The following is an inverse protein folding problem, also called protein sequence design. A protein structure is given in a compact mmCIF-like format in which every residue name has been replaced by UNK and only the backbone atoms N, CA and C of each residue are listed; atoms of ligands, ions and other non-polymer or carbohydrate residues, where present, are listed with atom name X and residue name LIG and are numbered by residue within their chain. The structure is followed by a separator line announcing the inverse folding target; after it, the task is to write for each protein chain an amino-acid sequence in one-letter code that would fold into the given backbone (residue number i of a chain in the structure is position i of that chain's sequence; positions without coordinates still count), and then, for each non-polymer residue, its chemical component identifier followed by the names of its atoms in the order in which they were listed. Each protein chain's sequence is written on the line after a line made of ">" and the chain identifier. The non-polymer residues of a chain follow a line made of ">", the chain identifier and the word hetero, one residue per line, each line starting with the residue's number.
data_IF_845830536923
#
_entry.id   IF_845830536923
#
_cell.length_a   1.000
_cell.length_b   1.000
_cell.length_c   1.000
_cell.angle_alpha   90.00
_cell.angle_beta   90.00
_cell.angle_gamma   90.00
#
_symmetry.space_group_name_H-M   'P 1'
#
loop_
_entity.id
_entity.type
_entity.pdbx_description
1 polymer ?
#
# COMPACT_ATOMS: atom_id res chain seq x y z
N UNK A 1 1.95 -7.78 -26.59
CA UNK A 1 2.35 -7.13 -25.58
C UNK A 1 2.02 -6.24 -24.74
N UNK A 2 1.29 -5.14 -25.36
CA UNK A 2 0.66 -3.42 -24.81
C UNK A 2 -0.94 -4.51 -24.77
N UNK A 3 -1.90 -5.10 -25.28
CA UNK A 3 -2.88 -5.59 -24.71
C UNK A 3 -3.53 -5.89 -23.21
N UNK A 4 -2.44 -6.36 -22.80
CA UNK A 4 -2.64 -7.33 -21.46
C UNK A 4 -1.74 -6.74 -20.08
N UNK A 5 -1.61 -5.39 -20.21
CA UNK A 5 -1.17 -4.64 -19.44
C UNK A 5 -2.77 -3.51 -18.88
N UNK A 6 -3.63 -3.17 -19.48
CA UNK A 6 -4.84 -2.63 -18.95
C UNK A 6 -5.54 -3.69 -18.04
N UNK A 7 -5.44 -5.03 -18.48
CA UNK A 7 -6.18 -6.06 -17.75
C UNK A 7 -5.28 -5.93 -16.31
N UNK A 8 -3.95 -6.10 -16.12
CA UNK A 8 -2.97 -5.92 -15.10
C UNK A 8 -3.91 -4.90 -14.80
N UNK A 9 -4.01 -3.81 -14.95
CA UNK A 9 -4.27 -2.62 -14.05
C UNK A 9 -5.48 -2.93 -13.72
N UNK A 10 -6.51 -3.43 -13.75
CA UNK A 10 -8.06 -3.55 -13.28
C UNK A 10 -7.61 -4.59 -12.28
N UNK A 11 -6.62 -5.53 -12.00
CA UNK A 11 -6.97 -6.62 -10.97
C UNK A 11 -5.56 -6.12 -10.01
N UNK A 12 -4.54 -5.42 -10.77
CA UNK A 12 -3.28 -4.98 -9.67
C UNK A 12 -3.15 -3.52 -9.32
N UNK A 13 -3.42 -3.09 -7.95
CA UNK A 13 -2.93 -1.96 -7.61
C UNK A 13 -1.39 -1.90 -6.85
N UNK A 14 -0.65 -1.04 -7.13
CA UNK A 14 0.50 -0.55 -6.54
C UNK A 14 0.49 0.74 -5.77
N UNK A 15 1.00 0.86 -4.57
CA UNK A 15 1.54 2.36 -4.06
C UNK A 15 3.30 2.46 -3.89
N UNK A 16 3.78 3.47 -4.22
CA UNK A 16 5.06 3.78 -4.49
C UNK A 16 5.92 4.37 -3.06
N UNK A 17 6.60 4.05 -3.04
CA UNK A 17 7.89 4.26 -1.56
C UNK A 17 7.71 6.20 -1.30
N UNK A 18 7.89 6.23 -2.75
CA UNK A 18 7.49 7.92 -2.54
C UNK A 18 6.15 8.80 -2.81
N UNK A 19 5.48 8.91 -2.00
CA UNK A 19 4.01 9.00 -2.30
C UNK A 19 3.79 10.23 -3.37
N UNK A 20 4.91 11.25 -2.94
CA UNK A 20 4.62 12.33 -4.08
C UNK A 20 5.03 12.18 -5.54
N UNK A 21 5.35 11.20 -5.52
CA UNK A 21 5.89 10.69 -7.38
C UNK A 21 4.38 10.13 -7.73
N UNK A 22 3.74 9.61 -6.52
CA UNK A 22 2.01 9.22 -7.38
C UNK A 22 1.32 9.89 -7.02
N UNK A 23 0.83 11.03 -6.46
CA UNK A 23 -0.22 12.00 -6.45
C UNK A 23 0.36 12.94 -7.32
N UNK A 24 -0.92 13.15 -7.93
CA UNK A 24 -0.44 14.36 -9.26
C UNK A 24 -1.82 15.38 -9.51
N UNK A 25 -3.13 14.80 -9.34
CA UNK A 25 -4.57 15.56 -9.24
C UNK A 25 -4.64 16.92 -8.54
N UNK A 26 -5.18 17.47 -8.98
CA UNK A 26 -5.38 19.00 -8.32
C UNK A 26 -6.42 18.69 -6.94
N UNK A 27 -6.98 17.72 -6.81
CA UNK A 27 -7.85 17.62 -5.38
C UNK A 27 -7.73 16.04 -5.06
N UNK A 28 -7.98 15.89 -3.39
CA UNK A 28 -7.62 14.36 -2.99
C UNK A 28 -8.49 13.63 -3.52
N UNK A 29 -10.08 14.30 -3.85
CA UNK A 29 -11.13 13.62 -4.61
C UNK A 29 -11.13 13.12 -6.25
N UNK A 30 -10.41 14.17 -7.01
CA UNK A 30 -10.06 13.57 -8.16
C UNK A 30 -8.49 12.57 -8.02
N UNK A 31 -7.89 12.63 -7.41
CA UNK A 31 -6.68 11.27 -7.30
C UNK A 31 -7.51 10.55 -7.20
N UNK A 32 -8.54 9.97 -5.98
CA UNK A 32 -9.21 8.86 -5.79
C UNK A 32 -10.34 8.36 -7.10
N UNK A 33 -10.78 9.30 -7.65
CA UNK A 33 -11.81 9.07 -8.49
C UNK A 33 -10.97 8.67 -10.26
N UNK A 34 -9.30 8.73 -9.83
CA UNK A 34 -8.80 8.41 -11.15
C UNK A 34 -8.60 7.40 -11.84
N UNK A 35 -8.67 6.63 -10.83
CA UNK A 35 -8.25 4.90 -11.29
C UNK A 35 -9.50 4.55 -11.88
N UNK A 36 -10.67 4.50 -11.40
CA UNK A 36 -12.46 4.44 -11.32
C UNK A 36 -12.94 4.89 -12.53
N UNK A 37 -12.23 6.36 -13.46
CA UNK A 37 -12.45 7.30 -14.01
C UNK A 37 -11.95 6.18 -15.75
N UNK A 38 -10.58 5.97 -15.52
CA UNK A 38 -10.02 5.69 -16.63
C UNK A 38 -10.48 3.96 -16.87
N UNK A 39 -11.15 2.76 -15.66
CA UNK A 39 -12.03 2.25 -15.98
C UNK A 39 -12.81 2.12 -16.52
N UNK A 40 -13.82 3.63 -16.86
CA UNK A 40 -15.03 3.74 -17.43
C UNK A 40 -16.10 3.20 -16.58
N UNK A 41 -15.92 3.65 -15.34
CA UNK A 41 -16.65 3.31 -14.26
C UNK A 41 -17.93 4.48 -14.54
N UNK A 42 -19.35 4.02 -14.24
CA UNK A 42 -20.31 5.13 -13.88
C UNK A 42 -19.86 6.07 -12.99
N UNK A 43 -20.80 7.20 -13.85
CA UNK A 43 -20.26 8.35 -12.36
C UNK A 43 -20.91 8.24 -11.13
N UNK A 44 -22.13 7.43 -11.28
CA UNK A 44 -22.61 7.29 -9.27
C UNK A 44 -21.58 6.46 -8.40
N UNK A 45 -21.30 5.63 -9.21
CA UNK A 45 -20.47 4.41 -8.67
C UNK A 45 -19.13 4.72 -8.20
N UNK A 46 -18.26 5.87 -9.05
CA UNK A 46 -17.17 6.77 -8.80
C UNK A 46 -17.64 7.68 -7.48
N UNK A 47 -18.55 8.47 -8.16
CA UNK A 47 -18.59 8.97 -6.13
C UNK A 47 -18.92 8.48 -4.87
N UNK A 48 -19.71 7.22 -4.98
CA UNK A 48 -20.11 6.42 -3.86
C UNK A 48 -18.73 5.77 -3.18
N UNK A 49 -17.76 5.42 -4.50
CA UNK A 49 -16.96 4.98 -4.12
C UNK A 49 -15.57 5.78 -3.72
N UNK A 50 -15.59 7.16 -4.39
CA UNK A 50 -14.48 8.44 -3.58
C UNK A 50 -15.40 8.58 -1.88
N UNK A 51 -16.17 8.58 -1.54
CA UNK A 51 -16.71 9.10 -0.53
C UNK A 51 -17.00 8.14 0.26
N UNK A 52 -16.87 6.57 -0.33
CA UNK A 52 -16.61 5.45 0.78
C UNK A 52 -15.08 5.37 1.14
N UNK A 53 -14.13 5.64 0.26
CA UNK A 53 -12.47 6.38 0.60
C UNK A 53 -12.57 7.44 1.49
N UNK A 54 -12.62 8.22 1.48
CA UNK A 54 -13.11 9.71 2.19
C UNK A 54 -13.02 9.13 3.66
N UNK A 55 -14.45 8.92 3.67
CA UNK A 55 -14.86 8.65 4.92
C UNK A 55 -13.96 7.60 6.01
N UNK A 56 -13.55 6.26 5.00
CA UNK A 56 -12.70 5.60 5.57
C UNK A 56 -11.27 5.95 6.58
N UNK A 57 -10.89 6.71 5.50
CA UNK A 57 -9.03 7.02 5.92
C UNK A 57 -9.42 8.94 6.58
N UNK A 58 -10.23 9.34 7.06
CA UNK A 58 -11.21 10.39 7.76
C UNK A 58 -10.07 11.84 6.69
N UNK A 59 -10.75 11.50 5.62
CA UNK A 59 -9.96 12.37 4.16
C UNK A 59 -11.07 13.86 3.99
N UNK A 60 -12.64 13.64 4.40
CA UNK A 60 -13.57 13.94 4.16
C UNK A 60 -13.27 15.99 4.28
N UNK A 61 -12.51 16.17 4.95
CA UNK A 61 -12.52 17.82 5.18
C UNK A 61 -11.36 17.93 4.10
N UNK A 62 -10.17 17.56 4.05
CA UNK A 62 -9.55 17.54 2.97
C UNK A 62 -9.63 17.30 1.44
N UNK A 63 -10.63 16.95 0.80
CA UNK A 63 -11.41 16.28 0.06
C UNK A 63 -10.92 16.94 -1.15
N UNK A 64 -11.28 17.95 -1.34
CA UNK A 64 -11.21 19.38 -2.23
C UNK A 64 -9.72 20.38 -1.96
N UNK A 65 -8.75 19.59 -1.58
CA UNK A 65 -7.54 20.33 -1.25
C UNK A 65 -6.27 19.04 -2.20
N UNK A 66 -5.38 20.33 -2.92
CA UNK A 66 -4.60 19.85 -3.64
C UNK A 66 -3.88 18.58 -2.62
N UNK A 67 -3.09 17.79 -3.40
CA UNK A 67 -2.43 16.33 -2.36
C UNK A 67 -0.80 16.80 -1.68
N UNK A 68 -0.49 17.87 -2.72
CA UNK A 68 0.97 18.21 -2.35
C UNK A 68 0.74 19.46 -0.99
N UNK A 69 -0.51 19.94 -0.34
CA UNK A 69 -0.62 20.32 1.11
C UNK A 69 -1.16 19.71 2.27
N UNK A 70 -1.00 18.23 1.79
CA UNK A 70 -1.52 17.57 2.91
C UNK A 70 -0.35 17.02 3.72
N UNK A 71 -0.30 16.74 5.09
CA UNK A 71 1.03 16.01 5.69
C UNK A 71 0.95 14.51 5.10
N UNK A 72 2.31 14.40 5.72
CA UNK A 72 2.80 12.75 4.69
C UNK A 72 2.04 11.67 5.04
N UNK A 73 0.91 11.29 6.42
CA UNK A 73 0.00 10.77 6.79
C UNK A 73 -0.91 10.85 6.00
N UNK A 74 -1.59 11.85 5.78
CA UNK A 74 -2.36 12.06 4.73
C UNK A 74 -2.62 11.91 3.66
N UNK A 75 -1.25 11.95 2.85
CA UNK A 75 -0.63 11.59 1.17
C UNK A 75 -0.69 10.67 1.33
N UNK A 76 0.06 9.41 1.90
CA UNK A 76 -0.21 8.00 2.13
C UNK A 76 -1.52 7.61 1.91
N UNK A 77 -2.40 7.95 3.47
CA UNK A 77 -4.17 7.83 3.03
C UNK A 77 -4.58 7.55 1.58
N UNK A 78 -4.36 8.82 0.95
CA UNK A 78 -4.64 9.47 -0.45
C UNK A 78 -4.55 8.39 -1.40
N UNK A 79 -2.93 8.04 -1.11
CA UNK A 79 -2.63 7.03 -2.40
C UNK A 79 -3.12 5.20 -2.62
N UNK A 80 -3.26 5.00 -0.81
CA UNK A 80 -4.05 3.79 -0.48
C UNK A 80 -5.35 3.61 -1.04
N UNK A 81 -6.10 4.89 -0.79
CA UNK A 81 -7.61 5.45 -1.06
C UNK A 81 -7.40 5.06 -2.51
N UNK A 82 -7.12 5.74 -3.36
CA UNK A 82 -6.57 5.81 -4.74
C UNK A 82 -6.62 4.39 -4.93
N UNK A 83 -5.40 3.55 -4.43
CA UNK A 83 -4.89 2.20 -5.14
C UNK A 83 -6.28 1.14 -4.87
N UNK A 84 -7.25 1.33 -3.84
CA UNK A 84 -8.22 0.39 -3.49
C UNK A 84 -9.49 1.23 -3.65
N UNK A 85 -9.32 2.03 -4.35
CA UNK A 85 -10.75 2.86 -5.11
C UNK A 85 -10.98 1.63 -6.50
N UNK A 86 -9.76 0.86 -7.00
CA UNK A 86 -10.30 0.69 -7.85
C UNK A 86 -10.60 -1.00 -7.65
N UNK A 87 -10.99 -1.45 -6.70
CA UNK A 87 -11.35 -2.92 -6.40
C UNK A 87 -10.37 -3.80 -6.81
N UNK A 88 -8.94 -3.73 -6.47
CA UNK A 88 -7.76 -4.54 -7.33
C UNK A 88 -8.24 -5.84 -6.34
N UNK A 89 -7.65 -6.86 -7.16
CA UNK A 89 -7.62 -8.74 -6.54
C UNK A 89 -6.04 -8.84 -5.67
N UNK A 90 -5.18 -7.47 -5.83
CA UNK A 90 -3.92 -7.85 -5.48
C UNK A 90 -2.91 -6.46 -5.03
N UNK A 91 -3.23 -6.19 -3.88
CA UNK A 91 -2.37 -4.78 -3.47
C UNK A 91 -0.94 -4.92 -3.31
N UNK A 92 0.01 -4.12 -4.22
CA UNK A 92 1.44 -4.43 -3.83
C UNK A 92 1.59 -2.55 -2.90
N UNK A 93 2.36 -3.29 -2.25
CA UNK A 93 2.97 -1.62 -1.43
C UNK A 93 4.93 -1.75 -1.13
N UNK A 94 5.49 -0.91 -1.29
CA UNK A 94 6.82 -0.43 -1.68
C UNK A 94 6.82 0.42 -0.54
N UNK A 95 7.51 0.06 0.57
CA UNK A 95 8.12 0.76 1.96
C UNK A 95 6.74 1.82 2.91
N UNK A 96 5.46 0.97 2.51
CA UNK A 96 3.95 1.48 2.81
C UNK A 96 4.45 2.02 4.41
N UNK A 97 5.32 2.06 5.22
CA UNK A 97 5.53 2.21 6.90
C UNK A 97 6.55 3.90 6.73
N UNK A 98 7.27 3.10 5.44
CA UNK A 98 8.12 4.60 5.45
C UNK A 98 7.54 6.31 6.11
N UNK A 99 8.34 7.04 6.87
CA UNK A 99 7.23 7.93 7.53
C UNK A 99 6.11 8.59 8.39
N UNK A 100 5.97 7.21 8.56
CA UNK A 100 4.82 7.32 9.25
C UNK A 100 5.57 7.03 11.02
N UNK A 101 4.30 7.70 11.99
CA UNK A 101 4.48 8.03 13.15
C UNK A 101 3.69 6.97 13.61
N UNK A 102 4.10 6.71 14.60
CA UNK A 102 3.35 5.57 15.57
C UNK A 102 1.51 4.98 15.15
N UNK A 103 1.63 5.97 15.42
CA UNK A 103 -0.39 6.37 15.29
C UNK A 103 -0.55 5.85 13.91
N UNK A 104 -0.04 6.67 12.73
CA UNK A 104 -0.13 6.12 11.46
C UNK A 104 -0.14 4.73 10.58
N UNK A 105 1.43 4.17 11.64
CA UNK A 105 1.87 2.86 11.14
C UNK A 105 0.98 1.95 11.91
N UNK A 106 0.30 2.11 13.04
CA UNK A 106 -0.64 1.35 13.81
C UNK A 106 -2.13 1.13 12.64
N UNK A 107 -2.18 2.25 12.23
CA UNK A 107 -3.47 2.84 11.18
C UNK A 107 -3.60 1.74 10.04
N UNK A 108 -2.18 1.63 9.71
CA UNK A 108 -1.92 0.89 8.43
C UNK A 108 -1.78 -0.50 8.72
N UNK A 109 -1.34 -1.02 9.75
CA UNK A 109 -1.05 -2.22 10.40
C UNK A 109 -2.56 -3.38 10.21
N UNK A 110 -3.52 -2.30 10.89
CA UNK A 110 -5.28 -2.42 10.92
C UNK A 110 -5.61 -2.80 9.88
N UNK A 111 -5.80 -2.03 8.98
CA UNK A 111 -6.01 -1.41 7.51
C UNK A 111 -5.27 -3.08 6.85
N UNK A 112 -4.34 -3.21 6.80
CA UNK A 112 -3.82 -3.91 5.78
C UNK A 112 -4.35 -5.75 6.58
N UNK A 113 -4.54 -6.05 7.63
CA UNK A 113 -4.81 -7.28 8.48
C UNK A 113 -6.35 -7.55 8.23
N UNK A 114 -7.22 -6.06 7.83
CA UNK A 114 -8.71 -6.15 7.36
C UNK A 114 -8.96 -6.73 6.31
N UNK A 115 -7.60 -6.78 5.27
CA UNK A 115 -8.18 -6.68 4.09
C UNK A 115 -8.47 -8.21 3.35
N UNK A 116 -9.60 -8.40 2.49
CA UNK A 116 -9.26 -9.82 2.13
C UNK A 116 -8.98 -9.96 0.60
N UNK A 117 -8.46 -9.59 0.37
CA UNK A 117 -7.01 -9.41 -0.76
C UNK A 117 -5.92 -9.69 -0.77
N UNK A 118 -5.32 -10.28 -2.30
CA UNK A 118 -3.96 -10.68 -1.73
C UNK A 118 -2.99 -9.39 -1.69
N UNK A 119 -1.87 -9.16 -0.76
CA UNK A 119 -1.16 -7.89 -0.53
C UNK A 119 0.21 -8.75 -0.62
N UNK A 120 0.91 -7.93 -0.92
CA UNK A 120 2.55 -8.00 -1.25
C UNK A 120 2.94 -7.08 -0.82
N UNK A 121 3.85 -6.74 0.24
CA UNK A 121 4.36 -5.92 0.86
C UNK A 121 5.98 -5.85 0.74
N UNK A 122 6.82 -5.13 -0.07
CA UNK A 122 8.35 -4.86 -0.12
C UNK A 122 8.69 -3.81 1.27
N UNK A 123 9.33 -4.18 2.34
CA UNK A 123 10.02 -3.89 2.96
C UNK A 123 11.07 -3.89 3.88
N UNK A 124 11.71 -2.91 4.97
CA UNK A 124 12.56 -3.65 5.61
C UNK A 124 12.50 -3.46 7.20
N UNK A 125 11.41 -3.15 7.34
CA UNK A 125 10.22 -3.11 8.56
C UNK A 125 9.63 -4.52 8.94
N UNK A 126 10.78 -5.67 9.69
CA UNK A 126 10.42 -6.66 10.08
C UNK A 126 8.77 -6.60 11.31
N UNK A 127 8.76 -5.93 11.98
CA UNK A 127 7.77 -5.50 12.95
C UNK A 127 6.43 -5.62 11.92
N UNK A 128 6.18 -4.67 10.74
CA UNK A 128 5.26 -4.29 9.76
C UNK A 128 5.00 -5.98 9.05
N UNK A 129 6.05 -6.32 8.44
CA UNK A 129 6.05 -7.98 7.40
C UNK A 129 5.50 -8.87 8.95
N UNK A 130 5.95 -8.84 10.11
CA UNK A 130 5.49 -9.71 11.03
C UNK A 130 4.37 -9.55 11.38
N UNK A 131 3.30 -8.32 11.09
CA UNK A 131 1.67 -8.24 11.85
C UNK A 131 1.02 -8.13 10.48
N UNK A 132 1.29 -8.52 9.05
CA UNK A 132 0.04 -8.49 8.02
C UNK A 132 0.98 -9.28 7.14
N UNK A 133 1.52 -10.27 7.08
CA UNK A 133 1.77 -11.53 6.54
C UNK A 133 2.03 -12.54 6.81
N UNK A 134 1.54 -14.03 6.20
CA UNK A 134 2.18 -15.18 6.52
C UNK A 134 3.32 -16.07 6.25
N UNK A 135 3.88 -15.31 4.91
CA UNK A 135 4.60 -16.00 3.94
C UNK A 135 5.75 -14.51 3.48
N UNK A 136 7.08 -14.66 4.30
CA UNK A 136 8.31 -13.79 4.11
C UNK A 136 9.23 -14.49 3.13
N UNK A 137 9.90 -13.60 1.96
CA UNK A 137 10.89 -13.80 0.62
C UNK A 137 11.65 -12.61 1.18
N UNK A 138 12.93 -13.54 1.28
CA UNK A 138 13.99 -12.61 1.88
C UNK A 138 15.11 -12.48 0.13
N UNK A 139 15.29 -11.49 -0.02
CA UNK A 139 15.92 -11.20 -1.26
C UNK A 139 17.60 -10.36 -1.32
N UNK A 140 18.06 -10.46 -1.88
CA UNK A 140 19.88 -10.54 -1.66
C UNK A 140 20.13 -10.05 -4.01
N UNK A 141 20.87 -8.73 -3.77
CA UNK A 141 21.23 -9.20 -5.24
C UNK A 141 20.70 -8.86 -5.81
N UNK A 142 18.87 -8.92 -6.07
CA UNK A 142 17.97 -9.32 -7.27
C UNK A 142 18.03 -10.96 -7.30
N UNK A 143 17.91 -11.81 -6.08
CA UNK A 143 18.01 -13.48 -5.91
C UNK A 143 17.08 -13.45 -4.34
N UNK A 144 16.32 -14.58 -4.75
CA UNK A 144 15.61 -14.86 -3.33
C UNK A 144 16.50 -16.23 -2.76
N UNK A 145 16.83 -15.57 -1.43
CA UNK A 145 17.69 -16.27 -0.62
C UNK A 145 17.01 -16.95 0.61
N UNK A 146 15.95 -16.91 0.64
CA UNK A 146 14.86 -17.87 1.70
C UNK A 146 13.44 -17.33 1.60
N UNK A 147 12.74 -18.67 1.52
CA UNK A 147 11.15 -18.41 1.32
C UNK A 147 10.94 -19.05 2.27
N UNK A 148 10.17 -18.65 3.36
CA UNK A 148 10.15 -19.27 4.47
C UNK A 148 8.33 -18.52 4.92
N UNK A 149 7.38 -19.38 5.95
CA UNK A 149 6.89 -18.75 6.77
C UNK A 149 7.17 -17.21 7.31
N UNK A 150 6.64 -16.27 7.83
CA UNK A 150 7.14 -14.93 8.26
C UNK A 150 7.63 -15.30 9.41
N UNK A 151 6.61 -15.81 10.95
CA UNK A 151 7.30 -16.07 12.00
C UNK A 151 8.18 -16.85 11.92
N UNK A 152 8.82 -17.58 11.10
CA UNK A 152 10.29 -18.12 11.20
C UNK A 152 11.11 -17.40 10.86
N UNK A 153 11.00 -16.58 9.45
CA UNK A 153 12.58 -16.45 8.82
C UNK A 153 12.88 -15.06 9.98
N UNK A 154 11.66 -13.85 10.68
CA UNK A 154 11.82 -12.75 11.02
C UNK A 154 12.41 -12.72 12.42
N UNK A 155 12.49 -13.72 12.96
CA UNK A 155 13.27 -14.27 14.00
C UNK A 155 14.27 -15.16 13.81
N UNK A 156 15.28 -15.75 12.44
CA UNK A 156 16.50 -16.34 12.10
C UNK A 156 17.08 -14.64 12.33
N UNK A 157 18.17 -15.24 13.14
CA UNK A 157 19.13 -14.06 13.44
C UNK A 157 20.33 -14.70 12.55
N UNK A 158 20.55 -15.71 12.20
CA UNK A 158 21.36 -16.53 11.43
C UNK A 158 21.48 -15.65 10.07
N UNK A 159 20.08 -16.20 9.15
CA UNK A 159 19.89 -15.82 8.10
C UNK A 159 20.10 -14.08 7.83
N UNK A 160 19.16 -13.84 8.53
CA UNK A 160 19.19 -12.19 9.04
C UNK A 160 20.53 -11.52 8.68
N UNK A 161 20.71 -11.69 10.06
CA UNK A 161 22.29 -10.92 9.86
C UNK A 161 23.57 -11.23 8.67
N UNK A 162 23.23 -12.62 8.56
CA UNK A 162 24.42 -12.65 7.26
C UNK A 162 23.88 -11.52 6.09
N UNK A 163 22.91 -11.25 5.83
CA UNK A 163 22.14 -10.35 4.59
C UNK A 163 22.19 -8.62 5.40
N UNK A 164 22.99 -8.73 6.17
CA UNK A 164 22.76 -7.38 7.15
C UNK A 164 21.39 -6.74 7.75
N UNK A 165 20.62 -7.61 8.16
CA UNK A 165 19.36 -7.38 9.00
C UNK A 165 19.14 -7.51 10.25
N UNK A 166 18.76 -6.63 10.93
CA UNK A 166 18.60 -6.97 12.48
C UNK A 166 17.69 -7.81 12.35
N UNK A 167 17.39 -9.26 13.06
CA UNK A 167 16.08 -9.69 13.42
C UNK A 167 15.22 -9.50 14.48
N UNK A 168 14.28 -9.52 14.41
CA UNK A 168 12.92 -9.15 15.78
C UNK A 168 13.68 -10.41 16.65
N UNK A 169 13.75 -9.99 18.49
CA UNK A 169 13.20 -10.27 19.41
C UNK A 169 12.56 -11.13 19.61
N UNK A 170 12.16 -12.18 20.24
CA UNK A 170 11.42 -13.07 20.83
C UNK A 170 10.51 -12.30 22.21
#
# INVERSE_FOLDING_TARGET
>A
EHKNINEVRRHVALTFQQVNDQLFCSSVWDEIAFGPRNLGWPKQKIHETVERWLAYFELKEVSQRPPHHLSGGQKRSVALAAAMAMEPQLLILDEPANDLDHRNRRRLITYLKGLSIAVMVASHDLYLISEVTKRCVLMDKGRIVADRPTDELVFDEYTLQHYGIEAMRR
#
